data_IF_096949982587
#
_entry.id   IF_096949982587
#
_cell.length_a   1.000
_cell.length_b   1.000
_cell.length_c   1.000
_cell.angle_alpha   90.00
_cell.angle_beta   90.00
_cell.angle_gamma   90.00
#
_symmetry.space_group_name_H-M   'P 1'
#
loop_
_entity.id
_entity.type
_entity.pdbx_description
1 polymer ?
#
# COMPACT_ATOMS: atom_id res chain seq x y z
N UNK A 1 -12.25 19.40 -19.32
CA UNK A 1 -12.52 18.23 -18.93
C UNK A 1 -13.56 17.22 -19.63
N UNK A 2 -15.11 18.03 -19.26
CA UNK A 2 -16.36 17.39 -20.36
C UNK A 2 -16.36 17.16 -21.95
N UNK A 3 -15.47 17.94 -22.96
CA UNK A 3 -15.21 18.05 -23.98
C UNK A 3 -14.03 16.51 -24.42
N UNK A 4 -13.19 16.52 -23.03
CA UNK A 4 -11.87 16.00 -23.29
C UNK A 4 -12.15 14.06 -22.58
N UNK A 5 -12.72 14.10 -21.77
CA UNK A 5 -13.89 12.82 -21.29
C UNK A 5 -14.91 12.21 -22.49
N UNK A 6 -15.66 13.36 -22.89
CA UNK A 6 -16.22 13.17 -24.14
C UNK A 6 -15.88 12.55 -25.49
N UNK A 7 -14.59 13.20 -25.66
CA UNK A 7 -13.27 12.70 -26.74
C UNK A 7 -12.71 11.85 -26.11
N UNK A 8 -12.36 11.58 -25.22
CA UNK A 8 -12.19 10.13 -24.84
C UNK A 8 -12.79 9.07 -24.51
N UNK A 9 -14.10 9.12 -24.46
CA UNK A 9 -14.94 8.15 -23.87
C UNK A 9 -15.48 8.00 -25.95
N UNK A 10 -15.55 8.66 -27.12
CA UNK A 10 -15.83 8.39 -28.15
C UNK A 10 -14.68 7.81 -28.94
N UNK A 11 -13.50 8.06 -28.43
CA UNK A 11 -12.07 7.71 -28.64
C UNK A 11 -12.07 6.21 -28.29
N UNK A 12 -12.54 6.29 -27.10
CA UNK A 12 -12.53 4.79 -26.66
C UNK A 12 -13.92 3.80 -26.84
N UNK A 13 -14.94 4.14 -27.31
CA UNK A 13 -16.25 3.62 -27.96
C UNK A 13 -15.64 2.93 -28.97
N UNK A 14 -14.31 4.10 -30.33
CA UNK A 14 -14.34 3.77 -31.51
C UNK A 14 -13.48 2.39 -30.91
N UNK A 15 -12.33 2.69 -30.31
CA UNK A 15 -11.08 1.53 -30.27
C UNK A 15 -11.46 0.30 -29.46
N UNK A 16 -12.60 0.26 -28.61
CA UNK A 16 -13.19 -0.80 -28.26
C UNK A 16 -14.10 -1.57 -29.74
N UNK A 17 -15.04 -0.55 -30.23
CA UNK A 17 -15.65 -1.23 -31.56
C UNK A 17 -15.09 -1.59 -32.64
N UNK A 18 -13.18 -1.02 -33.06
CA UNK A 18 -12.29 -1.52 -33.83
C UNK A 18 -11.51 -2.78 -33.25
N UNK A 19 -10.84 -2.85 -32.33
CA UNK A 19 -10.27 -3.47 -31.33
C UNK A 19 -10.42 -4.52 -30.56
N UNK A 20 -11.69 -4.44 -30.13
CA UNK A 20 -12.56 -5.20 -29.18
C UNK A 20 -12.24 -4.71 -27.30
N UNK A 21 -11.12 -3.79 -27.40
CA UNK A 21 -10.38 -3.21 -26.37
C UNK A 21 -9.80 -2.17 -26.26
N UNK A 22 -10.13 -1.50 -25.37
CA UNK A 22 -9.15 0.13 -25.08
C UNK A 22 -7.33 0.03 -24.55
N UNK A 23 -6.73 0.39 -24.79
CA UNK A 23 -5.43 0.88 -24.58
C UNK A 23 -5.10 2.26 -24.39
N UNK A 24 -4.75 2.82 -23.47
CA UNK A 24 -3.86 4.44 -23.82
C UNK A 24 -3.04 4.52 -24.63
N UNK A 25 -2.88 5.53 -25.34
CA UNK A 25 -1.65 5.87 -26.55
C UNK A 25 -0.21 6.56 -25.35
N UNK A 26 -0.98 6.63 -24.11
CA UNK A 26 0.94 6.27 -23.07
C UNK A 26 1.59 5.48 -22.92
N UNK A 27 0.70 4.61 -23.23
CA UNK A 27 1.73 3.22 -22.51
C UNK A 27 2.47 2.07 -23.56
N UNK A 28 3.35 2.06 -23.12
CA UNK A 28 4.11 0.88 -24.49
C UNK A 28 3.91 -0.29 -24.64
N UNK A 29 3.85 -0.87 -25.70
CA UNK A 29 3.48 -2.48 -25.67
C UNK A 29 5.16 -2.89 -25.55
N UNK A 30 5.14 -4.16 -25.60
CA UNK A 30 6.14 -5.51 -25.40
C UNK A 30 6.75 -4.46 -24.12
N UNK A 31 6.33 -4.40 -22.82
CA UNK A 31 6.99 -3.50 -21.86
C UNK A 31 7.96 -4.71 -21.31
N UNK A 32 9.44 -4.24 -20.93
CA UNK A 32 9.78 -5.91 -20.34
C UNK A 32 9.37 -6.22 -18.83
N UNK A 33 9.29 -4.55 -18.10
CA UNK A 33 8.70 -5.34 -16.77
C UNK A 33 7.06 -4.88 -17.08
N UNK A 34 5.95 -6.61 -16.92
CA UNK A 34 5.30 -6.02 -17.04
C UNK A 34 3.82 -4.80 -16.43
N UNK A 35 2.82 -4.58 -16.87
CA UNK A 35 2.15 -3.74 -16.30
C UNK A 35 1.59 -4.19 -15.48
N UNK A 36 1.23 -3.66 -14.26
CA UNK A 36 0.33 -3.83 -13.34
C UNK A 36 -0.68 -2.74 -13.31
N UNK A 37 -1.80 -3.09 -13.34
CA UNK A 37 -3.44 -2.77 -13.03
C UNK A 37 -3.77 -2.51 -12.11
N UNK A 38 -3.84 -1.50 -11.44
CA UNK A 38 -4.75 -0.85 -9.66
C UNK A 38 -6.04 -0.52 -10.13
N UNK A 39 -6.96 -1.65 -9.03
CA UNK A 39 -8.46 -1.22 -9.02
C UNK A 39 -8.75 -0.80 -7.35
N UNK A 40 -9.61 0.16 -7.83
CA UNK A 40 -9.84 1.26 -6.94
C UNK A 40 -11.55 1.30 -6.96
N UNK A 41 -12.23 1.18 -5.60
CA UNK A 41 -13.05 1.92 -5.58
C UNK A 41 -13.56 3.45 -5.53
N UNK A 42 -14.66 4.19 -6.63
CA UNK A 42 -14.83 5.52 -6.59
C UNK A 42 -15.92 5.86 -5.69
N UNK A 43 -15.64 6.09 -4.35
CA UNK A 43 -17.15 6.57 -3.29
C UNK A 43 -17.20 7.99 -3.55
N UNK A 44 -18.02 8.66 -4.43
CA UNK A 44 -18.15 9.85 -4.36
C UNK A 44 -19.83 10.08 -3.79
N UNK A 45 -19.43 10.66 -1.99
CA UNK A 45 -20.92 11.50 -1.67
C UNK A 45 -20.96 12.71 -2.36
N UNK A 46 -22.06 12.37 -3.59
CA UNK A 46 -23.06 12.86 -4.11
C UNK A 46 -23.75 14.23 -2.94
N UNK A 47 -22.87 15.65 -3.10
CA UNK A 47 -24.42 16.65 -2.00
C UNK A 47 -25.37 16.65 -3.19
N UNK A 48 -26.28 15.74 -3.07
CA UNK A 48 -27.75 16.29 -3.53
C UNK A 48 -28.71 16.04 -2.69
N UNK A 49 -29.68 17.02 -2.84
CA UNK A 49 -30.78 17.45 -2.14
C UNK A 49 -31.57 16.06 -1.39
N UNK A 50 -31.22 15.02 -1.96
CA UNK A 50 -31.83 13.45 -1.77
C UNK A 50 -30.75 12.91 -1.16
N UNK A 51 -29.28 12.80 -1.11
CA UNK A 51 -28.11 11.90 -0.07
C UNK A 51 -27.97 11.43 -1.12
N UNK A 52 -27.48 11.25 -2.00
CA UNK A 52 -27.22 10.34 -3.21
C UNK A 52 -25.47 9.71 -3.05
N UNK A 53 -25.13 8.00 -3.20
CA UNK A 53 -23.59 8.31 -3.11
C UNK A 53 -23.45 7.72 -4.91
N UNK A 54 -22.29 7.77 -5.59
CA UNK A 54 -21.77 7.68 -6.58
C UNK A 54 -20.91 6.49 -6.24
N UNK A 55 -21.10 4.81 -6.89
CA UNK A 55 -20.13 3.94 -6.61
C UNK A 55 -19.30 3.72 -8.22
N UNK A 56 -18.31 4.08 -7.99
CA UNK A 56 -18.07 3.21 -9.37
C UNK A 56 -16.71 2.60 -9.41
N UNK A 57 -16.52 1.67 -9.95
CA UNK A 57 -15.41 0.80 -10.28
C UNK A 57 -14.16 1.47 -11.27
N UNK A 58 -13.04 1.82 -10.95
CA UNK A 58 -11.66 2.03 -11.46
C UNK A 58 -10.62 1.53 -11.83
N UNK A 59 -10.11 1.47 -13.09
CA UNK A 59 -8.94 1.10 -12.95
C UNK A 59 -7.88 1.54 -13.35
N UNK A 60 -6.13 1.93 -13.24
CA UNK A 60 -5.40 2.13 -13.85
C UNK A 60 -4.15 1.17 -14.30
N UNK A 61 -3.60 1.58 -15.14
CA UNK A 61 -2.42 0.71 -16.06
C UNK A 61 -1.32 1.84 -15.41
N UNK A 62 -0.45 1.05 -14.68
CA UNK A 62 0.90 1.33 -14.06
C UNK A 62 2.36 0.81 -15.01
N UNK A 63 2.74 1.98 -15.68
CA UNK A 63 3.90 1.17 -16.54
C UNK A 63 5.63 1.86 -15.59
N UNK A 64 5.90 0.57 -14.80
CA UNK A 64 7.32 0.80 -14.18
C UNK A 64 8.22 0.92 -15.43
N UNK A 65 8.62 2.03 -15.05
CA UNK A 65 10.32 2.46 -15.78
C UNK A 65 11.28 1.54 -15.15
N UNK A 66 12.64 1.46 -16.09
CA UNK A 66 13.53 1.00 -15.81
C UNK A 66 14.27 1.92 -15.03
N UNK A 67 15.21 1.68 -13.89
CA UNK A 67 16.29 2.03 -13.11
C UNK A 67 17.63 2.00 -13.84
N UNK A 68 17.52 3.09 -14.54
CA UNK A 68 18.48 3.23 -15.27
C UNK A 68 19.67 4.07 -14.70
N UNK A 69 21.28 3.57 -14.31
CA UNK A 69 22.17 4.01 -13.56
C UNK A 69 22.57 5.15 -14.51
N UNK A 70 21.93 6.08 -14.70
CA UNK A 70 22.65 7.45 -15.67
C UNK A 70 23.00 8.59 -14.49
N UNK A 71 24.44 8.84 -15.45
CA UNK A 71 25.23 10.14 -14.68
C UNK A 71 24.53 11.37 -14.66
N UNK A 72 24.25 12.50 -13.72
CA UNK A 72 24.03 13.53 -13.66
C UNK A 72 23.70 14.51 -14.52
N UNK A 73 22.63 14.45 -14.99
CA UNK A 73 22.12 15.56 -16.07
C UNK A 73 20.42 15.47 -16.48
N UNK A 74 20.37 16.92 -15.75
CA UNK A 74 19.03 17.39 -16.27
C UNK A 74 17.73 17.27 -14.77
N UNK A 75 17.52 18.15 -14.60
CA UNK A 75 15.80 18.28 -13.89
C UNK A 75 15.27 19.24 -14.65
N UNK A 76 13.56 18.51 -14.54
CA UNK A 76 12.50 18.95 -14.97
C UNK A 76 11.82 19.23 -14.13
N UNK A 77 11.27 20.78 -13.75
CA UNK A 77 10.22 20.86 -13.33
C UNK A 77 8.77 20.64 -13.34
N UNK A 78 7.88 19.86 -12.38
CA UNK A 78 6.49 19.27 -12.74
C UNK A 78 5.76 20.79 -11.94
N UNK A 79 4.93 21.20 -12.77
CA UNK A 79 3.89 22.40 -12.54
C UNK A 79 2.94 21.65 -12.24
N UNK A 80 2.53 22.28 -11.04
CA UNK A 80 0.90 21.91 -10.16
C UNK A 80 0.13 22.43 -9.46
N UNK A 81 -0.83 22.80 -11.13
CA UNK A 81 -2.19 22.98 -10.42
C UNK A 81 -2.85 22.23 -11.66
N UNK A 82 -4.60 21.95 -10.73
CA UNK A 82 -5.53 22.70 -10.35
C UNK A 82 -6.57 21.88 -10.41
N UNK A 83 -7.38 21.76 -8.94
CA UNK A 83 -9.21 22.08 -8.11
C UNK A 83 -9.62 21.01 -9.20
N UNK A 84 -10.63 20.27 -7.73
CA UNK A 84 -11.70 19.28 -7.82
C UNK A 84 -13.08 19.97 -8.95
N UNK A 85 -13.63 18.98 -9.42
CA UNK A 85 -14.89 19.21 -9.52
C UNK A 85 -15.94 17.87 -9.99
N UNK A 86 -16.98 17.70 -10.02
CA UNK A 86 -18.04 16.62 -10.27
C UNK A 86 -18.77 16.03 -11.70
N UNK A 87 -18.89 14.86 -11.56
CA UNK A 87 -19.10 13.67 -12.31
C UNK A 87 -21.10 14.08 -13.17
N UNK A 88 -20.90 12.94 -14.32
CA UNK A 88 -22.37 13.18 -14.46
C UNK A 88 -23.14 11.92 -14.92
N UNK A 89 -24.33 11.24 -14.86
CA UNK A 89 -24.67 10.37 -14.52
C UNK A 89 -24.53 9.48 -16.21
N UNK A 90 -23.74 8.24 -16.15
CA UNK A 90 -23.83 7.42 -17.16
C UNK A 90 -25.22 6.06 -16.92
N UNK A 91 -25.79 5.93 -18.14
CA UNK A 91 -26.45 5.17 -17.82
C UNK A 91 -26.31 3.52 -17.45
N UNK A 92 -26.94 3.01 -16.24
CA UNK A 92 -27.00 1.84 -16.49
C UNK A 92 -27.00 0.42 -17.52
N UNK A 93 -25.72 0.00 -17.74
CA UNK A 93 -25.85 -1.50 -18.47
C UNK A 93 -26.31 -2.40 -17.75
N UNK A 94 -26.88 -3.44 -18.17
CA UNK A 94 -27.39 -4.74 -17.57
C UNK A 94 -26.04 -5.61 -16.98
N UNK A 95 -26.30 -5.60 -15.25
CA UNK A 95 -25.06 -6.38 -15.31
C UNK A 95 -25.15 -7.76 -15.57
N UNK A 96 -24.21 -8.57 -16.10
CA UNK A 96 -24.19 -9.86 -16.67
C UNK A 96 -24.01 -10.60 -14.68
N UNK A 97 -24.45 -11.72 -14.88
CA UNK A 97 -24.43 -12.87 -13.73
C UNK A 97 -23.19 -13.09 -13.59
N UNK A 98 -22.70 -12.98 -12.16
CA UNK A 98 -21.33 -13.72 -11.47
C UNK A 98 -21.78 -13.95 -10.22
N UNK A 99 -22.20 -15.19 -9.68
CA UNK A 99 -22.84 -15.69 -8.60
C UNK A 99 -21.01 -16.05 -7.42
N UNK A 100 -20.64 -15.09 -6.55
CA UNK A 100 -19.85 -16.17 -5.31
C UNK A 100 -20.56 -15.56 -4.25
N UNK A 101 -20.45 -16.85 -3.50
CA UNK A 101 -20.68 -16.70 -2.09
C UNK A 101 -20.14 -16.83 -1.00
N UNK A 102 -20.96 -16.59 -0.09
CA UNK A 102 -20.09 -16.32 1.00
C UNK A 102 -19.02 -17.43 1.74
N UNK A 103 -19.07 -19.03 1.29
CA UNK A 103 -18.21 -19.28 1.06
C UNK A 103 -16.95 -19.57 0.12
N UNK A 104 -17.22 -18.92 -0.96
CA UNK A 104 -16.23 -18.85 -1.94
C UNK A 104 -15.09 -17.85 -1.30
N UNK A 105 -15.87 -16.65 -0.54
CA UNK A 105 -15.16 -15.86 0.03
C UNK A 105 -14.16 -15.72 0.92
N UNK A 106 -14.37 -16.82 1.72
CA UNK A 106 -13.92 -17.59 3.10
C UNK A 106 -13.01 -18.66 2.89
N UNK A 107 -13.19 -18.97 1.99
CA UNK A 107 -11.93 -20.04 1.16
C UNK A 107 -10.71 -19.30 0.19
N UNK A 108 -10.63 -17.97 0.22
CA UNK A 108 -9.87 -16.97 -0.55
C UNK A 108 -8.83 -16.42 0.88
N UNK A 109 -9.60 -16.28 2.28
CA UNK A 109 -8.46 -16.22 3.01
C UNK A 109 -7.97 -17.24 3.90
N UNK A 110 -8.31 -18.35 3.23
CA UNK A 110 -7.92 -20.01 4.27
C UNK A 110 -6.17 -20.22 3.49
N UNK A 111 -5.63 -20.48 4.70
CA UNK A 111 -3.99 -20.42 4.43
C UNK A 111 -3.98 -22.12 4.02
N UNK A 112 -5.05 -22.69 3.71
CA UNK A 112 -5.12 -24.32 2.61
C UNK A 112 -4.27 -24.52 1.62
N UNK A 113 -4.16 -23.26 0.59
CA UNK A 113 -3.35 -22.66 -0.56
C UNK A 113 -1.92 -22.41 -0.94
N UNK A 114 -1.92 -21.90 0.65
CA UNK A 114 -0.56 -21.27 0.47
C UNK A 114 0.52 -22.66 0.81
N UNK A 115 1.46 -22.40 -0.49
CA UNK A 115 2.34 -22.98 -0.13
C UNK A 115 3.52 -23.06 0.44
N UNK A 116 3.34 -23.60 1.77
CA UNK A 116 4.82 -23.18 2.54
C UNK A 116 5.79 -22.01 2.37
N UNK A 117 6.30 -21.58 3.14
CA UNK A 117 6.70 -20.66 2.39
C UNK A 117 8.33 -20.98 2.17
N UNK A 118 8.70 -22.05 2.95
CA UNK A 118 9.94 -22.95 3.09
C UNK A 118 10.04 -23.54 1.79
N UNK A 119 9.55 -23.95 0.89
CA UNK A 119 9.17 -24.57 -0.76
C UNK A 119 9.43 -23.03 -1.54
N UNK A 120 9.23 -21.94 -1.06
CA UNK A 120 9.43 -21.34 -2.33
C UNK A 120 11.08 -20.35 -1.68
N UNK A 121 12.07 -21.41 -2.71
CA UNK A 121 13.45 -21.10 -2.58
C UNK A 121 13.87 -19.22 -2.93
N UNK A 122 13.33 -18.44 -2.43
CA UNK A 122 13.67 -16.96 -2.94
C UNK A 122 15.28 -16.96 -2.63
N UNK A 123 15.88 -17.07 -3.71
CA UNK A 123 17.36 -16.56 -3.31
C UNK A 123 17.32 -14.82 -3.13
N UNK A 124 17.43 -14.26 -2.45
CA UNK A 124 17.41 -12.95 -2.18
C UNK A 124 19.35 -12.68 -2.68
N UNK A 125 19.05 -11.54 -3.28
CA UNK A 125 20.77 -11.07 -3.51
C UNK A 125 21.30 -10.31 -2.23
N UNK A 126 20.46 -10.03 -0.99
CA UNK A 126 20.92 -9.93 0.10
C UNK A 126 21.04 -8.50 -0.09
N UNK A 127 20.83 -7.74 -0.77
CA UNK A 127 21.02 -6.16 -1.29
C UNK A 127 19.83 -5.40 -0.45
N UNK A 128 19.14 -5.76 -0.40
CA UNK A 128 18.01 -5.03 0.28
C UNK A 128 17.92 -4.84 2.17
N UNK A 129 18.18 -6.10 2.23
CA UNK A 129 18.33 -6.41 3.71
C UNK A 129 19.79 -6.23 4.61
N UNK A 130 20.97 -5.65 3.19
CA UNK A 130 21.81 -4.55 3.64
C UNK A 130 21.84 -3.35 3.91
N UNK A 131 21.15 -2.46 2.80
CA UNK A 131 19.78 -1.45 2.72
C UNK A 131 19.14 -1.28 3.76
N UNK A 132 18.55 -1.96 4.87
CA UNK A 132 17.91 -1.83 5.46
C UNK A 132 18.60 -1.68 6.72
N UNK A 133 19.42 -2.75 6.89
CA UNK A 133 20.79 -2.88 8.20
C UNK A 133 21.47 -1.73 8.05
N UNK A 134 21.58 -1.32 6.78
CA UNK A 134 22.97 0.07 6.89
C UNK A 134 21.68 1.13 7.35
N UNK A 135 20.88 1.90 7.02
CA UNK A 135 19.90 2.15 7.20
C UNK A 135 19.50 2.30 9.25
N UNK A 136 19.31 1.34 9.69
CA UNK A 136 18.94 1.10 11.28
C UNK A 136 20.43 1.74 11.95
N UNK A 137 21.25 0.84 11.14
CA UNK A 137 23.11 1.42 12.27
C UNK A 137 23.00 3.23 12.19
N UNK A 138 23.20 3.41 10.76
CA UNK A 138 23.28 5.13 10.31
C UNK A 138 22.60 5.41 11.55
N UNK A 139 20.78 5.53 11.27
CA UNK A 139 19.87 5.90 12.99
C UNK A 139 20.42 5.87 13.70
N UNK A 140 21.23 4.25 14.31
CA UNK A 140 21.31 4.45 16.33
C UNK A 140 22.49 5.06 16.08
N UNK A 141 23.38 5.67 15.67
CA UNK A 141 24.80 6.14 15.56
C UNK A 141 24.16 7.62 15.42
N UNK A 142 23.47 8.39 14.90
CA UNK A 142 22.88 9.71 14.38
C UNK A 142 21.89 9.69 15.99
N UNK A 143 21.42 9.29 16.23
CA UNK A 143 20.69 9.58 17.69
C UNK A 143 21.10 9.05 18.85
N UNK A 144 22.83 8.56 19.26
CA UNK A 144 23.79 8.99 19.78
C UNK A 144 23.76 9.83 20.27
N UNK A 145 24.82 10.68 18.83
CA UNK A 145 25.40 12.12 18.73
C UNK A 145 24.00 13.16 18.89
N UNK A 146 22.76 12.69 18.77
CA UNK A 146 22.23 13.80 18.93
C UNK A 146 21.51 14.02 20.34
N UNK A 147 21.85 13.16 21.25
CA UNK A 147 21.76 13.12 22.79
C UNK A 147 22.79 14.15 23.28
N UNK A 148 24.10 14.74 22.42
CA UNK A 148 25.20 15.66 22.61
C UNK A 148 24.43 17.38 22.02
N UNK A 149 23.45 16.91 20.87
CA UNK A 149 23.41 18.01 20.28
C UNK A 149 22.75 18.76 20.51
N UNK A 150 22.68 20.60 19.88
CA UNK A 150 21.77 21.63 20.36
C UNK A 150 20.85 21.29 19.41
N UNK A 151 19.41 21.75 20.26
CA UNK A 151 17.70 21.27 19.50
C UNK A 151 17.65 22.31 18.31
N UNK A 152 18.78 22.82 16.97
CA UNK A 152 18.39 23.18 16.31
C UNK A 152 18.93 22.71 15.50
N UNK A 153 19.51 21.70 15.51
CA UNK A 153 20.45 20.58 14.61
C UNK A 153 19.58 19.84 13.48
N UNK A 154 18.66 20.12 12.10
CA UNK A 154 18.42 19.22 11.89
C UNK A 154 19.18 18.68 11.11
N UNK A 155 19.36 17.11 11.81
CA UNK A 155 20.41 16.29 11.02
C UNK A 155 20.07 14.40 11.90
N UNK A 156 18.95 14.59 11.57
CA UNK A 156 18.28 13.54 11.75
C UNK A 156 18.53 12.45 10.33
N UNK A 157 18.78 11.52 10.07
CA UNK A 157 18.85 10.79 8.84
C UNK A 157 16.89 10.21 8.28
N UNK A 158 16.93 10.01 6.84
CA UNK A 158 15.57 10.25 6.97
C UNK A 158 14.71 9.07 7.40
N UNK A 159 13.63 8.81 7.05
CA UNK A 159 13.01 7.75 6.97
C UNK A 159 13.28 6.66 5.66
N UNK A 160 12.99 5.60 5.97
CA UNK A 160 13.74 4.54 5.32
C UNK A 160 12.86 4.88 3.85
N UNK A 161 11.98 4.94 2.93
CA UNK A 161 11.13 5.37 2.03
C UNK A 161 12.55 6.26 1.51
N UNK A 162 12.59 7.95 2.30
CA UNK A 162 13.07 8.61 1.70
C UNK A 162 14.82 8.48 1.47
N UNK A 163 15.48 7.88 2.67
CA UNK A 163 16.83 7.28 2.89
C UNK A 163 16.99 6.89 1.26
N UNK A 164 16.15 5.67 0.62
CA UNK A 164 16.22 4.86 -0.41
C UNK A 164 15.73 5.59 -1.46
N UNK A 165 14.88 6.39 -1.69
CA UNK A 165 14.42 8.09 -2.60
C UNK A 165 16.06 8.56 -2.38
N UNK A 166 16.69 9.14 -1.74
CA UNK A 166 17.96 9.56 -1.49
C UNK A 166 19.37 8.46 -2.53
N UNK A 167 19.28 7.53 -2.38
CA UNK A 167 20.13 6.56 -3.19
C UNK A 167 19.43 5.99 -4.30
N UNK A 168 18.17 6.27 -4.82
CA UNK A 168 18.02 6.43 -6.35
C UNK A 168 17.58 7.81 -6.72
N UNK A 169 17.99 8.84 -6.95
CA UNK A 169 18.00 10.07 -7.22
C UNK A 169 17.26 10.62 -7.88
N UNK A 170 17.56 9.41 -9.31
CA UNK A 170 17.04 9.42 -10.52
C UNK A 170 16.33 8.24 -10.79
N UNK A 171 15.27 8.17 -10.07
CA UNK A 171 14.28 7.23 -10.30
C UNK A 171 13.39 7.63 -11.44
N UNK A 172 13.14 6.99 -12.49
CA UNK A 172 12.25 7.84 -13.39
C UNK A 172 10.13 7.28 -12.65
N UNK A 173 9.66 8.46 -13.40
CA UNK A 173 8.42 8.11 -12.24
C UNK A 173 7.51 6.83 -13.53
N UNK A 174 7.07 6.18 -12.76
CA UNK A 174 5.91 5.45 -13.53
C UNK A 174 5.07 6.92 -14.36
N UNK A 175 4.59 5.70 -15.72
CA UNK A 175 3.71 6.07 -16.27
C UNK A 175 2.28 5.73 -15.89
N UNK A 176 1.38 6.41 -16.33
CA UNK A 176 -0.08 5.96 -15.49
C UNK A 176 -1.13 6.03 -16.70
N UNK A 177 -1.61 4.87 -17.22
CA UNK A 177 -2.34 5.23 -18.42
C UNK A 177 -4.24 4.90 -17.69
N UNK A 178 -5.07 5.60 -17.69
CA UNK A 178 -6.37 5.59 -16.85
C UNK A 178 -7.79 4.86 -17.94
N UNK A 179 -7.82 3.91 -17.53
CA UNK A 179 -9.32 3.04 -18.04
C UNK A 179 -10.29 3.40 -18.01
N UNK A 180 -11.29 3.44 -18.98
CA UNK A 180 -12.86 4.31 -18.70
C UNK A 180 -13.45 3.73 -17.47
N UNK A 181 -14.40 4.55 -16.68
CA UNK A 181 -15.13 4.04 -15.56
C UNK A 181 -15.86 3.28 -16.09
N UNK A 182 -16.29 2.20 -14.54
CA UNK A 182 -17.55 1.41 -14.83
C UNK A 182 -18.04 1.94 -13.40
N UNK A 183 -19.81 2.44 -14.11
CA UNK A 183 -20.91 2.92 -13.41
C UNK A 183 -21.25 2.32 -11.98
N UNK A 184 -20.66 1.32 -11.15
CA UNK A 184 -20.92 0.22 -10.95
C UNK A 184 -19.91 -0.24 -9.89
N UNK A 185 -20.65 -0.29 -8.36
CA UNK A 185 -19.72 -0.82 -7.63
C UNK A 185 -19.10 -2.02 -7.33
N UNK A 186 -17.85 -1.94 -7.18
CA UNK A 186 -16.61 -3.19 -7.18
C UNK A 186 -17.43 -4.19 -6.19
N UNK A 187 -17.85 -3.73 -5.45
CA UNK A 187 -18.56 -4.98 -4.55
C UNK A 187 -19.15 -6.13 -4.80
N UNK A 188 -19.90 -5.65 -6.39
CA UNK A 188 -20.55 -6.77 -7.01
C UNK A 188 -19.73 -7.81 -7.45
N UNK A 189 -19.60 -9.34 -7.51
CA UNK A 189 -18.65 -9.82 -8.33
C UNK A 189 -18.87 -9.79 -10.14
N UNK A 190 -20.19 -8.93 -10.47
CA UNK A 190 -19.94 -9.27 -12.15
C UNK A 190 -19.20 -7.97 -12.48
N UNK A 191 -19.14 -7.12 -11.61
CA UNK A 191 -19.18 -6.13 -12.28
C UNK A 191 -17.65 -5.98 -12.23
N UNK A 192 -16.83 -6.97 -11.03
CA UNK A 192 -15.46 -7.31 -11.10
C UNK A 192 -15.05 -8.46 -11.44
N UNK A 193 -16.17 -9.23 -12.09
CA UNK A 193 -15.62 -10.67 -12.61
C UNK A 193 -15.46 -9.69 -14.44
N UNK A 194 -16.17 -8.73 -14.87
CA UNK A 194 -15.87 -8.30 -16.27
C UNK A 194 -14.96 -6.98 -16.35
N UNK A 195 -14.60 -6.13 -15.00
CA UNK A 195 -13.46 -5.35 -15.04
C UNK A 195 -12.29 -6.67 -15.31
N UNK A 196 -12.40 -6.96 -14.76
CA UNK A 196 -10.81 -8.50 -14.22
C UNK A 196 -10.81 -8.79 -15.92
N UNK A 197 -11.69 -9.17 -17.40
CA UNK A 197 -11.64 -9.91 -18.43
C UNK A 197 -11.37 -8.62 -19.07
N UNK A 198 -11.48 -7.07 -18.65
CA UNK A 198 -10.95 -6.47 -19.56
C UNK A 198 -10.06 -5.73 -19.57
N UNK A 199 -9.06 -5.88 -18.26
CA UNK A 199 -8.01 -5.96 -17.55
C UNK A 199 -6.86 -7.02 -18.43
N UNK A 200 -7.66 -8.38 -18.70
CA UNK A 200 -7.04 -9.62 -19.16
C UNK A 200 -6.22 -9.13 -20.69
N UNK A 201 -7.34 -8.68 -20.97
CA UNK A 201 -7.90 -8.27 -22.91
C UNK A 201 -6.55 -6.85 -22.63
N UNK A 202 -6.66 -6.38 -22.25
CA UNK A 202 -6.05 -5.00 -22.24
C UNK A 202 -4.23 -5.13 -22.25
N UNK A 203 -4.16 -6.10 -21.05
CA UNK A 203 -3.24 -6.68 -20.79
C UNK A 203 -2.19 -7.44 -21.88
N UNK A 204 -2.73 -8.10 -22.45
CA UNK A 204 -2.93 -8.92 -23.76
C UNK A 204 -2.71 -8.02 -25.11
N UNK A 205 -3.43 -6.90 -25.35
CA UNK A 205 -3.21 -6.30 -26.33
C UNK A 205 -1.48 -5.26 -25.68
N UNK A 206 -1.52 -5.23 -24.83
CA UNK A 206 -0.16 -4.68 -24.11
C UNK A 206 1.27 -5.89 -24.26
N UNK A 207 0.84 -6.93 -25.20
CA UNK A 207 1.91 -7.69 -25.03
C UNK A 207 2.60 -8.68 -23.96
N UNK A 208 1.75 -8.45 -22.84
CA UNK A 208 1.79 -9.06 -21.44
C UNK A 208 1.59 -10.09 -21.20
N UNK A 209 2.67 -11.23 -20.92
CA UNK A 209 2.38 -12.54 -20.84
C UNK A 209 1.49 -12.61 -19.22
N UNK A 210 1.17 -12.00 -18.49
CA UNK A 210 0.84 -12.28 -17.14
C UNK A 210 0.09 -11.00 -16.89
N UNK A 211 -0.99 -11.04 -16.57
CA UNK A 211 -1.85 -9.66 -15.88
C UNK A 211 -1.93 -9.70 -14.50
N UNK A 212 -1.22 -8.31 -14.24
CA UNK A 212 -0.93 -8.07 -12.79
C UNK A 212 -2.12 -6.99 -12.10
N UNK A 213 -2.62 -7.93 -11.12
CA UNK A 213 -4.25 -6.81 -10.65
C UNK A 213 -3.30 -6.59 -9.24
N UNK A 214 -3.50 -5.68 -8.93
CA UNK A 214 -3.78 -4.82 -7.44
C UNK A 214 -4.90 -4.03 -7.33
N UNK A 215 -5.30 -4.45 -5.62
CA UNK A 215 -6.17 -3.64 -5.20
C UNK A 215 -6.37 -3.51 -3.69
N UNK A 216 -7.38 -2.63 -3.44
CA UNK A 216 -7.43 -2.94 -2.00
C UNK A 216 -8.08 -4.16 -1.05
N UNK A 217 -8.02 -4.51 0.17
CA UNK A 217 -8.49 -5.82 0.23
C UNK A 217 -9.45 -6.36 0.11
N UNK A 218 -10.67 -5.92 0.01
CA UNK A 218 -12.33 -6.14 -0.09
C UNK A 218 -11.75 -6.63 -1.76
N UNK A 219 -11.52 -5.77 -2.28
CA UNK A 219 -11.35 -6.17 -4.45
C UNK A 219 -10.30 -7.19 -4.14
N UNK A 220 -9.14 -7.37 -3.35
CA UNK A 220 -8.72 -8.50 -3.73
C UNK A 220 -8.95 -9.51 -3.45
N UNK A 221 -10.07 -9.82 -2.18
CA UNK A 221 -10.64 -11.15 -1.82
C UNK A 221 -11.54 -11.51 -2.56
N UNK A 222 -12.26 -10.92 -3.61
CA UNK A 222 -12.95 -10.87 -3.96
C UNK A 222 -12.94 -11.06 -5.14
N UNK A 223 -11.76 -10.61 -5.92
CA UNK A 223 -10.69 -11.24 -7.15
C UNK A 223 -10.64 -12.58 -6.92
N UNK A 224 -9.95 -12.99 -5.90
CA UNK A 224 -9.48 -14.77 -5.55
C UNK A 224 -10.44 -15.08 -5.96
N UNK A 225 -11.35 -15.34 -4.98
CA UNK A 225 -12.75 -15.84 -5.29
C UNK A 225 -13.57 -16.31 -6.88
N UNK A 226 -13.39 -14.85 -7.39
CA UNK A 226 -13.68 -15.45 -8.93
C UNK A 226 -12.59 -15.73 -10.00
N UNK A 227 -11.15 -15.49 -9.58
CA UNK A 227 -10.21 -16.22 -10.51
C UNK A 227 -10.45 -17.67 -9.63
N UNK A 228 -10.68 -18.22 -8.49
CA UNK A 228 -10.47 -19.29 -8.58
C UNK A 228 -11.67 -20.52 -8.56
N UNK A 229 -12.82 -19.77 -9.25
CA UNK A 229 -14.14 -19.93 -9.40
C UNK A 229 -13.68 -20.51 -10.78
N UNK A 230 -13.42 -19.44 -11.81
CA UNK A 230 -13.08 -19.00 -13.09
C UNK A 230 -11.26 -19.69 -13.81
N UNK A 231 -10.94 -20.64 -13.13
CA UNK A 231 -9.43 -20.72 -13.32
C UNK A 231 -8.75 -20.70 -14.54
N UNK A 232 -9.48 -21.48 -15.54
CA UNK A 232 -9.86 -21.46 -16.94
C UNK A 232 -9.57 -19.82 -17.62
N UNK A 233 -10.63 -19.21 -17.89
CA UNK A 233 -10.48 -17.85 -18.09
C UNK A 233 -9.83 -16.78 -17.56
N UNK A 234 -8.97 -17.09 -16.11
CA UNK A 234 -8.33 -16.44 -15.46
C UNK A 234 -6.29 -17.18 -14.85
N UNK A 235 -6.12 -17.75 -15.93
CA UNK A 235 -5.07 -18.93 -15.46
C UNK A 235 -3.84 -17.91 -15.67
N UNK A 236 -3.61 -16.93 -16.05
CA UNK A 236 -2.46 -15.67 -16.58
C UNK A 236 -2.41 -14.72 -15.23
N UNK A 237 -3.33 -15.07 -14.53
CA UNK A 237 -3.97 -13.65 -13.79
C UNK A 237 -2.85 -13.53 -12.70
N UNK A 238 -2.12 -12.86 -12.09
CA UNK A 238 -1.48 -12.97 -10.89
C UNK A 238 -2.02 -11.75 -9.84
N UNK A 239 -2.69 -11.79 -8.77
CA UNK A 239 -3.44 -11.05 -7.63
C UNK A 239 -2.35 -10.22 -6.82
N UNK A 240 -2.58 -9.84 -6.48
CA UNK A 240 -1.73 -8.50 -5.54
C UNK A 240 -2.13 -8.20 -4.26
N UNK A 241 -2.07 -8.10 -3.35
CA UNK A 241 -2.80 -7.29 -2.03
C UNK A 241 -2.04 -6.01 -2.48
N UNK A 242 -3.03 -4.92 -2.25
CA UNK A 242 -2.14 -3.61 -2.12
C UNK A 242 -1.20 -2.94 -1.60
N UNK A 243 -0.67 -2.27 -1.86
CA UNK A 243 1.39 -2.41 -0.92
C UNK A 243 0.39 -1.55 0.82
N UNK A 244 -0.47 -0.73 0.68
CA UNK A 244 -0.57 -0.13 1.92
C UNK A 244 -1.60 -1.31 2.51
N UNK A 245 -2.58 -2.37 2.35
CA UNK A 245 -2.91 -3.53 2.81
C UNK A 245 -2.23 -4.29 3.51
N UNK A 246 -0.81 -4.76 2.22
CA UNK A 246 0.03 -5.93 3.07
C UNK A 246 0.09 -5.08 4.03
N UNK A 247 1.04 -3.71 4.17
CA UNK A 247 1.94 -3.03 5.31
C UNK A 247 0.86 -2.96 6.17
N UNK A 248 -0.24 -2.57 6.21
CA UNK A 248 -1.36 -2.65 7.45
C UNK A 248 -1.68 -4.65 8.13
N UNK A 249 -1.81 -4.83 7.52
CA UNK A 249 -1.72 -6.55 7.30
C UNK A 249 -0.49 -7.26 8.77
N UNK A 250 0.53 -7.22 7.89
CA UNK A 250 1.38 -7.23 8.66
C UNK A 250 2.00 -6.89 9.91
N UNK A 251 1.82 -5.41 9.80
CA UNK A 251 1.58 -4.78 10.69
C UNK A 251 0.76 -5.38 11.98
N UNK A 252 -0.69 -5.43 11.81
CA UNK A 252 -1.50 -5.95 12.72
C UNK A 252 -0.95 -7.30 13.31
N UNK A 253 -0.47 -8.00 12.14
CA UNK A 253 0.09 -9.26 12.81
C UNK A 253 1.74 -9.17 13.72
N UNK A 254 2.18 -8.58 13.69
CA UNK A 254 3.12 -8.21 14.51
C UNK A 254 2.47 -7.65 15.99
N UNK A 255 1.89 -6.92 15.76
CA UNK A 255 1.15 -5.99 17.08
C UNK A 255 0.30 -7.01 17.57
N UNK A 256 -0.85 -7.78 17.07
CA UNK A 256 -1.06 -8.98 17.89
C UNK A 256 -0.07 -10.12 18.48
N UNK A 257 1.35 -10.61 18.04
CA UNK A 257 2.04 -11.25 18.73
C UNK A 257 3.20 -10.40 19.98
N UNK A 258 3.20 -9.02 19.84
CA UNK A 258 3.97 -8.31 20.51
C UNK A 258 3.10 -8.00 21.79
N UNK A 259 1.39 -7.34 21.38
CA UNK A 259 0.56 -7.73 23.00
C UNK A 259 0.40 -9.24 23.15
N UNK A 260 0.69 -10.17 22.99
CA UNK A 260 0.32 -11.21 23.36
C UNK A 260 1.48 -11.84 24.23
N UNK A 261 2.70 -10.99 23.75
CA UNK A 261 3.59 -11.21 24.62
C UNK A 261 3.74 -9.77 25.60
N UNK A 262 2.75 -9.38 26.41
CA UNK A 262 2.50 -8.35 27.28
C UNK A 262 2.77 -7.01 27.11
N UNK A 263 3.30 -6.05 25.79
CA UNK A 263 3.17 -4.85 25.20
C UNK A 263 2.72 -4.27 26.48
N UNK A 264 1.46 -4.38 25.71
CA UNK A 264 -0.14 -3.38 26.65
C UNK A 264 0.43 -3.29 28.18
N UNK A 265 0.85 -4.19 28.96
CA UNK A 265 1.23 -4.19 30.37
C UNK A 265 2.68 -3.28 30.39
N UNK A 266 3.92 -3.74 29.93
CA UNK A 266 4.87 -3.04 30.12
C UNK A 266 4.40 -1.60 30.02
N UNK A 267 4.30 -0.57 28.71
CA UNK A 267 3.77 -0.06 28.30
C UNK A 267 3.22 1.02 29.19
N UNK A 268 2.25 0.17 30.23
CA UNK A 268 1.18 1.12 31.11
C UNK A 268 2.59 0.95 32.39
N UNK A 269 3.08 -0.10 32.98
CA UNK A 269 3.51 0.04 33.68
C UNK A 269 4.63 0.83 34.00
N UNK A 270 5.35 1.20 31.90
CA UNK A 270 6.20 2.22 32.11
C UNK A 270 6.18 3.71 32.28
N UNK A 271 4.23 4.40 32.02
CA UNK A 271 3.89 5.22 32.44
C UNK A 271 3.91 5.53 30.83
N UNK A 272 4.22 4.94 29.85
CA UNK A 272 4.11 5.15 28.48
C UNK A 272 2.92 5.75 28.18
N UNK A 273 1.78 4.97 28.73
CA UNK A 273 0.27 4.80 28.10
C UNK A 273 -0.26 4.63 29.09
N UNK A 274 -1.81 5.82 28.89
CA UNK A 274 -2.81 4.61 30.21
C UNK A 274 -3.60 3.41 29.22
N UNK A 275 -4.10 2.63 30.22
CA UNK A 275 -4.43 1.43 29.44
C UNK A 275 -5.56 1.42 28.48
N UNK A 276 -5.93 2.28 28.45
CA UNK A 276 -7.68 2.68 27.61
C UNK A 276 -6.17 2.36 26.04
N UNK A 277 -5.55 3.66 26.17
CA UNK A 277 -4.96 3.98 25.21
C UNK A 277 -3.60 2.61 24.54
N UNK A 278 -3.13 2.21 25.52
CA UNK A 278 -2.45 0.70 25.15
C UNK A 278 -3.76 -0.45 24.62
N UNK A 279 -4.50 -0.91 24.87
CA UNK A 279 -5.62 -1.46 24.35
C UNK A 279 -6.14 -0.77 22.85
N UNK A 280 -6.47 0.32 22.77
CA UNK A 280 -6.14 1.02 21.45
C UNK A 280 -5.22 0.35 20.11
N UNK A 281 -4.35 0.90 20.94
CA UNK A 281 -3.06 0.87 19.70
C UNK A 281 -2.94 -0.41 19.40
N UNK A 282 -2.91 -1.83 20.00
CA UNK A 282 -2.56 -3.28 20.04
C UNK A 282 -4.19 -3.60 19.79
N UNK A 283 -5.34 -3.57 20.01
CA UNK A 283 -6.66 -3.84 19.45
C UNK A 283 -6.75 -4.48 17.82
N UNK A 284 -7.54 -5.09 17.56
CA UNK A 284 -8.33 -5.90 16.69
C UNK A 284 -8.41 -5.06 15.38
N UNK A 285 -9.14 -4.07 15.73
CA UNK A 285 -9.72 -2.78 14.92
C UNK A 285 -8.51 -1.44 14.63
N UNK A 286 -7.72 -1.88 15.16
CA UNK A 286 -6.03 -0.82 14.84
C UNK A 286 -6.57 -0.23 14.09
N UNK A 287 -6.38 1.32 13.17
CA UNK A 287 -6.01 1.81 12.27
C UNK A 287 -4.29 1.80 11.91
N UNK A 288 -3.99 1.37 10.77
CA UNK A 288 -3.19 1.52 9.65
C UNK A 288 -1.37 2.61 10.85
N UNK A 289 -2.65 4.16 11.46
CA UNK A 289 -1.33 5.02 12.49
C UNK A 289 -1.39 4.63 14.01
N UNK A 290 -2.64 3.64 14.16
CA UNK A 290 -2.39 3.61 15.67
C UNK A 290 -1.44 1.92 15.56
N UNK A 291 -1.60 1.47 14.73
CA UNK A 291 -0.76 0.42 14.69
C UNK A 291 1.02 0.54 14.42
N UNK A 292 1.12 1.78 13.57
CA UNK A 292 2.36 2.22 13.03
C UNK A 292 2.67 3.22 14.68
N UNK A 293 2.07 3.95 14.96
CA UNK A 293 2.12 4.79 16.48
C UNK A 293 2.76 3.80 17.76
N UNK A 294 2.00 2.14 17.70
CA UNK A 294 2.55 1.59 18.65
C UNK A 294 3.87 1.01 18.40
N UNK A 295 3.89 0.69 17.15
CA UNK A 295 5.43 0.15 17.01
C UNK A 295 6.55 1.29 16.94
N UNK A 296 6.25 2.06 16.62
CA UNK A 296 7.39 3.58 17.22
C UNK A 296 7.38 3.50 18.35
N UNK A 297 6.63 3.62 19.38
CA UNK A 297 6.87 3.59 20.84
C UNK A 297 8.09 2.50 21.63
N UNK A 298 7.59 1.09 20.92
CA UNK A 298 8.36 0.09 20.98
C UNK A 298 9.68 0.15 20.58
N UNK A 299 9.98 0.64 19.34
CA UNK A 299 11.38 0.44 18.58
C UNK A 299 12.11 1.70 18.63
N UNK A 300 11.45 2.75 19.27
CA UNK A 300 12.28 4.08 19.45
C UNK A 300 13.26 3.83 20.84
N UNK A 301 14.54 4.89 20.91
CA UNK A 301 15.33 4.22 22.01
C UNK A 301 14.50 4.98 23.18
N UNK A 302 14.12 3.86 24.26
CA UNK A 302 13.32 4.17 25.37
C UNK A 302 14.48 5.18 26.60
N UNK A 303 14.20 6.52 25.55
CA UNK A 303 14.84 7.31 26.47
C UNK A 303 14.56 7.41 27.56
N UNK A 304 13.44 7.38 28.15
CA UNK A 304 12.53 7.18 29.31
C UNK A 304 12.75 5.97 29.98
N UNK A 305 12.89 4.67 29.59
CA UNK A 305 13.88 3.40 30.23
C UNK A 305 15.52 3.50 31.01
N UNK A 306 16.21 4.41 29.60
CA UNK A 306 17.41 4.61 30.25
C UNK A 306 17.32 5.81 30.91
N UNK A 307 16.67 7.01 31.03
CA UNK A 307 16.61 8.24 31.79
C UNK A 307 16.37 8.07 33.16
N UNK A 308 15.33 7.11 33.07
CA UNK A 308 14.48 7.04 34.27
C UNK A 308 14.97 5.93 35.08
N UNK A 309 16.38 4.84 34.83
CA UNK A 309 16.76 3.94 35.38
C UNK A 309 18.28 4.88 35.89
N UNK A 310 18.75 5.36 34.85
CA UNK A 310 19.91 6.33 35.26
C UNK A 310 19.60 7.16 36.31
N UNK A 311 18.53 8.03 36.40
CA UNK A 311 18.35 8.86 37.83
C UNK A 311 18.35 8.31 39.06
N UNK A 312 17.24 7.27 38.79
CA UNK A 312 17.55 6.08 40.19
C UNK A 312 18.51 5.60 40.81
N UNK A 313 19.21 5.48 39.86
CA UNK A 313 21.17 4.47 40.05
C UNK A 313 21.93 5.67 40.41
N UNK A 314 22.16 6.96 39.75
CA UNK A 314 22.63 7.99 40.73
C UNK A 314 21.75 8.57 41.68
N UNK A 315 20.60 8.53 42.16
CA UNK A 315 19.96 8.60 43.19
C UNK A 315 20.16 7.80 44.65
N UNK A 316 20.55 6.54 44.15
CA UNK A 316 20.63 4.91 45.38
C UNK A 316 22.44 5.48 45.45
N UNK A 317 22.81 6.10 44.49
CA UNK A 317 24.96 5.98 44.64
C UNK A 317 25.66 7.48 45.60
N UNK A 318 24.14 8.37 45.43
CA UNK A 318 24.29 9.68 46.35
C UNK A 318 24.39 9.40 47.65
N UNK A 319 23.00 8.42 48.25
CA UNK A 319 22.89 8.18 48.84
C UNK A 319 23.78 7.39 49.90
N UNK A 320 24.55 6.27 49.24
CA UNK A 320 25.28 5.44 49.67
C UNK A 320 26.43 6.00 50.03
N UNK A 321 26.99 7.14 49.32
CA UNK A 321 28.26 7.73 49.45
C UNK A 321 28.07 8.97 50.94
N UNK A 322 26.35 9.71 51.17
CA UNK A 322 25.86 10.41 52.15
C UNK A 322 26.10 9.84 53.59
N UNK A 323 26.41 8.76 54.16
CA UNK A 323 26.26 7.88 54.67
C UNK A 323 27.28 7.11 55.34
N UNK A 324 28.66 7.37 54.84
CA UNK A 324 30.28 7.53 55.50
C UNK A 324 30.95 8.55 55.48
N UNK A 325 30.26 9.70 56.14
CA UNK A 325 31.33 10.71 56.60
C UNK A 325 30.93 11.29 57.72
#
# INVERSE_FOLDING_TARGET
MQRQLTAQSEKVMQQVETEGVYVPETMMKNSEIPHVFAMDNLDWKMKTLEGGSFNATTAIIIENQKIVRVQEGARFTTSTSDRKKTLSDVTDLPAPMCHVSAKDRQRSRSLEHIEKLESLDTSSDGTAEDLLLMWRLARMVTTSELLDAPPDAESGLPGFSAFCADLHPHRPASIIGYLPLIPASPTDPAVLKEEMKRLVKTSHALGDKYTIITGDQATYELAVAIRDKHRDEFCNVVLLLGGFHQAHNYMKAVCKIIREAGAEDILVAAGLCQEGTAKKMFGEKADYYQTMHALRILSGPCGACTGKHLRHVQQTEKHNIGSHK
#
